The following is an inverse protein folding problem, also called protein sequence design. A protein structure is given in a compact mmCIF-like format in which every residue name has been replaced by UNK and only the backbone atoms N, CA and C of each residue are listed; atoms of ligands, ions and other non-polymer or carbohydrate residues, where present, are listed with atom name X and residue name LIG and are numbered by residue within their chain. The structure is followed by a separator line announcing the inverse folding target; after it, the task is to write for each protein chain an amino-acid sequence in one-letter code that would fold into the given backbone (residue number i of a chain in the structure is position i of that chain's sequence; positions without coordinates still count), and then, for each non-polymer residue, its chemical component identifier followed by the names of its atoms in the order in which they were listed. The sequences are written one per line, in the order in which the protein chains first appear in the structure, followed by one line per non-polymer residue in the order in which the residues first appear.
data_IF_820747142722
#
_entry.id   IF_820747142722
#
_cell.length_a   1.000
_cell.length_b   1.000
_cell.length_c   1.000
_cell.angle_alpha   90.00
_cell.angle_beta   90.00
_cell.angle_gamma   90.00
#
_symmetry.space_group_name_H-M   'P 1'
#
loop_
_entity.id
_entity.type
_entity.pdbx_description
1 polymer ?
#
# COMPACT_ATOMS: atom_id res chain seq x y z
N UNK A 1 -10.73 -37.88 9.88
CA UNK A 1 -8.63 -37.87 10.30
C UNK A 1 -8.43 -36.02 9.94
N UNK A 2 -8.32 -35.14 11.36
CA UNK A 2 -8.77 -33.92 11.07
C UNK A 2 -6.93 -33.63 10.37
N UNK A 3 -7.12 -32.72 8.95
CA UNK A 3 -6.09 -32.08 8.96
C UNK A 3 -5.16 -31.20 9.32
N UNK A 4 -6.37 -30.29 10.43
CA UNK A 4 -5.62 -29.08 11.40
C UNK A 4 -4.11 -29.36 11.62
N UNK A 5 -3.63 -30.34 12.45
CA UNK A 5 -1.62 -29.94 12.21
C UNK A 5 -0.90 -30.01 11.20
N UNK A 6 -1.41 -30.51 10.35
CA UNK A 6 -0.51 -30.29 8.93
C UNK A 6 -1.07 -29.00 8.36
N UNK A 7 -2.07 -28.34 8.25
CA UNK A 7 -2.78 -27.46 7.66
C UNK A 7 -1.95 -26.05 8.63
N UNK A 8 -1.82 -26.41 9.92
CA UNK A 8 -1.35 -25.61 10.64
C UNK A 8 0.35 -25.40 10.69
N UNK A 9 1.10 -26.58 10.75
CA UNK A 9 2.25 -26.84 10.28
C UNK A 9 2.38 -25.67 9.02
N UNK A 10 1.87 -26.28 7.67
CA UNK A 10 2.44 -25.29 6.40
C UNK A 10 1.84 -24.42 6.28
N UNK A 11 0.99 -23.64 7.04
CA UNK A 11 0.76 -22.19 7.53
C UNK A 11 1.82 -21.58 8.37
N UNK A 12 2.68 -22.16 9.04
CA UNK A 12 3.89 -21.73 9.94
C UNK A 12 5.05 -21.68 8.91
N UNK A 13 5.22 -23.08 8.76
CA UNK A 13 6.44 -23.42 7.47
C UNK A 13 5.84 -22.21 6.39
N UNK A 14 6.39 -21.91 5.86
CA UNK A 14 5.90 -20.92 4.51
C UNK A 14 6.12 -22.13 3.39
N UNK A 15 4.69 -21.56 2.33
CA UNK A 15 4.29 -22.35 1.50
C UNK A 15 4.81 -21.59 0.34
N UNK A 16 5.67 -22.47 -1.17
CA UNK A 16 5.94 -21.98 -2.44
C UNK A 16 5.54 -22.56 -3.17
N UNK A 17 6.00 -22.01 -4.71
CA UNK A 17 5.56 -22.23 -5.76
C UNK A 17 6.88 -22.70 -6.74
N UNK A 18 6.45 -23.42 -7.86
CA UNK A 18 7.84 -23.61 -8.88
C UNK A 18 7.69 -22.81 -9.87
N UNK A 19 8.61 -22.16 -10.46
CA UNK A 19 8.99 -21.21 -11.23
C UNK A 19 8.57 -21.27 -13.00
N UNK A 20 9.07 -22.79 -12.85
CA UNK A 20 8.85 -23.38 -14.06
C UNK A 20 7.51 -23.89 -14.51
N UNK A 21 6.88 -24.38 -13.27
CA UNK A 21 5.40 -24.75 -13.33
C UNK A 21 4.26 -23.92 -13.75
N UNK A 22 4.95 -22.29 -13.93
CA UNK A 22 3.78 -21.86 -14.76
C UNK A 22 3.72 -21.07 -16.22
N UNK A 23 4.68 -21.76 -16.73
CA UNK A 23 5.14 -22.08 -18.43
C UNK A 23 4.16 -23.46 -18.51
N UNK A 24 3.86 -24.57 -17.93
CA UNK A 24 3.46 -25.87 -18.24
C UNK A 24 1.75 -25.70 -18.35
N UNK A 25 1.72 -26.54 -19.67
CA UNK A 25 0.15 -26.93 -19.59
C UNK A 25 -0.77 -27.61 -18.61
N UNK A 26 -1.57 -26.40 -17.64
CA UNK A 26 -2.54 -27.36 -16.45
C UNK A 26 -3.31 -28.57 -17.60
N UNK A 27 -3.25 -29.61 -16.59
CA UNK A 27 -4.40 -30.90 -17.57
C UNK A 27 -3.48 -32.06 -18.27
N UNK A 28 -2.15 -31.62 -18.61
CA UNK A 28 -1.48 -32.52 -19.40
C UNK A 28 -0.23 -32.32 -18.53
N UNK A 29 0.48 -30.93 -18.27
CA UNK A 29 1.97 -31.67 -17.65
C UNK A 29 1.64 -30.87 -15.96
N UNK A 30 1.61 -30.42 -15.67
CA UNK A 30 0.86 -29.91 -14.15
C UNK A 30 -0.63 -30.11 -13.77
N UNK A 31 -0.70 -30.36 -12.51
CA UNK A 31 -2.22 -30.08 -11.88
C UNK A 31 -2.83 -28.91 -12.24
N UNK A 32 -1.64 -28.11 -11.70
CA UNK A 32 -2.25 -26.34 -11.24
C UNK A 32 -0.92 -25.51 -11.67
N UNK A 33 -0.93 -24.11 -11.68
CA UNK A 33 -0.63 -23.59 -12.26
C UNK A 33 -0.15 -23.24 -11.10
N UNK A 34 1.99 -23.16 -11.10
CA UNK A 34 3.04 -23.07 -10.28
C UNK A 34 3.04 -24.41 -9.20
N UNK A 35 2.45 -25.27 -9.39
CA UNK A 35 2.24 -26.65 -8.56
C UNK A 35 2.85 -28.19 -9.74
N UNK A 36 3.98 -28.14 -9.88
CA UNK A 36 4.58 -29.59 -9.60
C UNK A 36 5.43 -30.22 -8.92
N UNK A 37 6.22 -31.46 -9.41
CA UNK A 37 6.88 -32.67 -8.82
C UNK A 37 8.48 -31.16 -8.62
N UNK A 38 8.74 -31.66 -7.21
CA UNK A 38 9.80 -30.80 -6.68
C UNK A 38 11.14 -31.63 -7.29
N UNK A 39 11.59 -30.84 -8.36
CA UNK A 39 13.30 -31.20 -8.35
C UNK A 39 14.38 -30.76 -8.46
N UNK A 40 15.27 -31.23 -7.62
CA UNK A 40 16.61 -31.01 -6.99
C UNK A 40 17.15 -29.39 -7.54
N UNK A 41 16.83 -29.25 -8.85
CA UNK A 41 17.56 -27.62 -9.66
C UNK A 41 16.32 -26.55 -9.70
N UNK A 42 14.72 -27.07 -8.93
CA UNK A 42 14.04 -26.10 -9.92
C UNK A 42 14.10 -24.91 -8.59
N UNK A 43 13.94 -23.45 -9.24
CA UNK A 43 13.65 -22.11 -8.42
C UNK A 43 12.00 -22.32 -7.81
N UNK A 44 12.37 -22.02 -6.33
CA UNK A 44 10.91 -22.34 -5.49
C UNK A 44 10.53 -20.32 -4.86
N UNK A 45 9.61 -20.18 -5.39
CA UNK A 45 9.36 -18.80 -4.66
C UNK A 45 8.10 -18.62 -4.06
N UNK A 46 8.94 -18.39 -2.87
CA UNK A 46 8.06 -18.53 -1.37
C UNK A 46 7.20 -17.50 -1.30
N UNK A 47 6.18 -17.40 -0.51
CA UNK A 47 4.71 -16.93 -0.33
C UNK A 47 4.74 -16.52 1.30
N UNK A 48 5.91 -16.04 1.80
CA UNK A 48 6.03 -15.43 2.97
C UNK A 48 4.97 -14.32 3.53
N UNK A 49 4.53 -13.60 2.89
CA UNK A 49 3.71 -12.82 2.87
C UNK A 49 2.40 -12.36 3.52
N UNK A 50 2.12 -13.75 3.28
CA UNK A 50 0.54 -13.90 3.83
C UNK A 50 0.92 -13.98 5.10
N UNK A 51 1.95 -14.01 5.87
CA UNK A 51 1.73 -14.45 7.61
C UNK A 51 2.12 -12.73 8.05
N UNK A 52 2.66 -12.11 6.80
CA UNK A 52 3.21 -10.54 7.58
C UNK A 52 2.60 -9.03 6.84
N UNK A 53 1.15 -9.17 6.06
CA UNK A 53 1.03 -8.40 5.52
C UNK A 53 0.09 -7.70 6.13
N UNK A 54 -1.09 -7.92 7.30
CA UNK A 54 -1.38 -7.14 8.13
C UNK A 54 -0.54 -6.33 9.11
N UNK A 55 0.65 -6.76 9.23
CA UNK A 55 1.86 -6.25 10.26
C UNK A 55 2.42 -5.00 9.76
N UNK A 56 2.49 -5.66 7.95
CA UNK A 56 3.02 -4.47 6.93
C UNK A 56 2.00 -3.31 6.72
N UNK A 57 0.73 -3.81 6.42
CA UNK A 57 -0.25 -2.85 5.93
C UNK A 57 -0.32 -1.73 7.00
N UNK A 58 -0.30 -2.24 8.86
CA UNK A 58 -0.36 -1.62 9.98
C UNK A 58 0.54 -0.65 10.04
N UNK A 59 1.78 -0.94 9.97
CA UNK A 59 2.79 0.01 9.78
C UNK A 59 2.98 1.25 8.63
N UNK A 60 2.15 0.68 7.03
CA UNK A 60 2.34 1.56 6.11
C UNK A 60 1.10 2.43 6.67
N UNK A 61 -0.15 2.07 7.38
CA UNK A 61 -1.19 3.17 7.93
C UNK A 61 -0.28 4.25 8.83
N UNK A 62 0.71 4.04 9.57
CA UNK A 62 0.93 4.81 10.31
C UNK A 62 2.08 5.70 9.65
N UNK A 63 3.22 5.02 8.84
CA UNK A 63 3.99 5.80 8.01
C UNK A 63 3.14 7.15 7.36
N UNK A 64 1.51 6.56 6.62
CA UNK A 64 1.06 7.74 5.96
C UNK A 64 0.66 9.08 7.13
N UNK A 65 0.78 8.79 7.98
CA UNK A 65 -0.04 9.34 9.27
C UNK A 65 1.14 10.57 9.46
N UNK A 66 2.08 10.25 9.80
CA UNK A 66 3.87 10.72 9.45
C UNK A 66 4.07 12.02 8.90
N UNK A 67 3.78 12.51 7.91
CA UNK A 67 3.80 13.30 7.56
C UNK A 67 2.39 14.52 7.68
N UNK A 68 1.28 13.98 7.90
CA UNK A 68 0.41 14.76 8.38
C UNK A 68 0.43 15.54 10.19
N UNK A 69 1.21 14.94 10.83
CA UNK A 69 1.48 14.83 12.13
C UNK A 69 2.55 15.67 12.24
N UNK A 70 3.42 15.53 11.64
CA UNK A 70 4.69 16.69 11.36
C UNK A 70 4.10 18.66 10.85
N UNK A 71 3.32 17.92 9.41
CA UNK A 71 2.29 19.27 9.40
C UNK A 71 1.64 20.07 10.26
N UNK A 72 1.14 19.28 11.65
CA UNK A 72 0.03 19.72 12.03
C UNK A 72 0.95 20.16 13.24
N UNK A 73 2.11 19.71 13.62
CA UNK A 73 2.73 19.88 14.78
C UNK A 73 3.80 21.58 13.99
N UNK A 74 4.20 21.44 13.21
CA UNK A 74 4.88 22.92 12.47
C UNK A 74 3.72 24.25 12.96
N UNK A 75 2.72 23.54 11.88
CA UNK A 75 1.23 24.71 11.77
C UNK A 75 1.10 24.89 12.85
N UNK A 76 1.39 24.60 13.83
CA UNK A 76 1.40 24.89 15.18
C UNK A 76 -0.40 25.48 15.49
N UNK A 77 -1.65 25.08 14.56
CA UNK A 77 -3.02 25.79 14.77
C UNK A 77 -2.95 27.24 14.15
N UNK A 78 -2.09 28.34 13.35
CA UNK A 78 -1.67 29.33 12.92
C UNK A 78 -3.38 29.45 12.57
N UNK A 79 -3.16 28.66 11.13
CA UNK A 79 -4.48 28.50 10.21
C UNK A 79 -5.80 28.67 10.92
N UNK A 80 -6.09 28.11 12.05
CA UNK A 80 -7.40 27.42 12.21
C UNK A 80 -7.97 28.75 13.29
N UNK A 81 -6.95 29.36 14.00
CA UNK A 81 -6.78 30.83 14.55
C UNK A 81 -7.15 31.76 13.50
N UNK A 82 -6.50 31.96 12.33
CA UNK A 82 -6.84 32.90 11.36
C UNK A 82 -8.21 33.06 10.77
N UNK A 83 -8.76 31.84 10.69
CA UNK A 83 -10.20 31.39 10.05
C UNK A 83 -11.04 31.84 11.04
N UNK A 84 -10.92 31.92 12.38
CA UNK A 84 -12.02 32.80 13.27
C UNK A 84 -13.21 32.31 13.73
N UNK A 85 -13.19 30.99 12.91
CA UNK A 85 -14.35 30.51 12.90
C UNK A 85 -15.68 30.57 11.90
N UNK A 86 -14.90 31.73 11.06
CA UNK A 86 -15.47 31.60 9.41
C UNK A 86 -16.08 30.56 8.54
N UNK A 87 -15.39 29.23 9.40
CA UNK A 87 -15.81 28.17 8.62
C UNK A 87 -16.93 27.54 9.60
N UNK A 88 -17.46 28.01 10.11
CA UNK A 88 -18.48 27.68 10.80
C UNK A 88 -20.02 27.91 9.91
N UNK A 89 -20.76 26.77 10.02
CA UNK A 89 -22.32 27.02 9.18
C UNK A 89 -22.97 27.49 10.08
N UNK A 90 -22.84 27.60 11.51
CA UNK A 90 -23.63 28.72 12.48
C UNK A 90 -23.14 29.90 12.91
N UNK A 91 -22.86 30.99 12.16
CA UNK A 91 -22.19 31.87 12.57
C UNK A 91 -23.26 33.16 12.29
N UNK A 92 -23.35 34.37 13.33
CA UNK A 92 -24.16 35.60 13.39
C UNK A 92 -23.14 36.51 12.46
N UNK A 93 -24.17 37.21 11.19
CA UNK A 93 -24.20 37.70 10.20
C UNK A 93 -22.75 38.99 10.72
N UNK A 94 -23.08 39.84 11.72
CA UNK A 94 -22.49 40.55 12.49
C UNK A 94 -20.73 40.11 12.68
N UNK A 95 -20.52 39.17 13.32
CA UNK A 95 -19.58 38.82 13.68
C UNK A 95 -18.80 37.74 12.57
N UNK A 96 -19.51 37.60 11.47
CA UNK A 96 -18.90 37.07 9.93
C UNK A 96 -18.23 37.86 9.45
N UNK A 97 -19.12 39.32 9.71
CA UNK A 97 -18.64 40.67 8.66
C UNK A 97 -17.33 40.99 9.70
N UNK A 98 -17.24 41.31 11.07
CA UNK A 98 -16.05 41.47 12.15
C UNK A 98 -14.69 41.07 11.48
N UNK A 99 -15.13 39.30 11.44
CA UNK A 99 -14.13 38.48 11.44
C UNK A 99 -13.48 38.49 10.14
N UNK A 100 -13.91 39.11 8.66
CA UNK A 100 -13.45 38.89 7.74
C UNK A 100 -13.01 40.12 7.82
N UNK A 101 -13.85 41.38 8.29
CA UNK A 101 -12.57 42.60 8.11
C UNK A 101 -10.93 42.33 8.67
N UNK A 102 -11.36 41.45 9.85
CA UNK A 102 -9.49 41.24 11.14
C UNK A 102 -8.78 40.66 10.03
N UNK A 103 -9.61 39.59 9.67
CA UNK A 103 -8.94 38.69 8.42
C UNK A 103 -7.97 39.41 7.51
N UNK A 104 -8.97 40.81 6.51
CA UNK A 104 -8.05 41.30 5.56
C UNK A 104 -7.26 41.81 5.92
N UNK A 105 -7.52 42.13 7.29
CA UNK A 105 -6.27 43.19 8.01
C UNK A 105 -5.04 42.80 8.21
N UNK A 106 -5.07 41.68 9.16
CA UNK A 106 -4.31 40.63 8.71
C UNK A 106 -3.29 40.60 7.57
N UNK A 107 -4.20 40.04 6.63
CA UNK A 107 -3.30 39.81 5.26
C UNK A 107 -2.75 41.07 4.61
N UNK A 108 -3.02 42.15 4.71
CA UNK A 108 -2.55 43.22 4.74
C UNK A 108 -1.54 43.49 4.93
N UNK A 109 -1.36 43.77 6.21
CA UNK A 109 -0.32 43.98 7.01
C UNK A 109 0.52 42.86 6.95
N UNK A 110 0.40 41.67 6.88
CA UNK A 110 1.69 40.58 6.86
C UNK A 110 2.08 40.09 5.40
N UNK A 111 1.55 41.02 4.62
CA UNK A 111 1.96 40.57 3.20
C UNK A 111 3.52 40.23 3.04
N UNK A 112 3.87 39.12 2.67
CA UNK A 112 5.31 38.96 1.95
C UNK A 112 6.10 38.62 3.58
N UNK A 113 5.37 38.53 5.03
CA UNK A 113 5.89 37.55 5.99
C UNK A 113 5.45 36.06 6.10
N UNK A 114 4.97 35.85 5.50
CA UNK A 114 4.42 34.32 5.11
C UNK A 114 5.57 32.92 4.77
N UNK A 115 6.40 33.35 4.26
CA UNK A 115 7.89 32.73 3.00
C UNK A 115 7.36 31.05 3.77
N UNK A 116 8.18 31.40 5.55
CA UNK A 116 8.40 30.36 6.11
C UNK A 116 7.31 29.36 6.36
N UNK A 117 5.95 29.59 6.04
CA UNK A 117 4.74 28.81 6.31
C UNK A 117 4.42 28.42 5.07
N UNK A 118 5.09 28.86 4.08
CA UNK A 118 4.50 28.49 2.68
C UNK A 118 5.92 27.39 2.18
N UNK A 119 7.04 27.64 2.69
CA UNK A 119 8.03 26.76 2.66
C UNK A 119 8.17 25.77 3.36
N UNK A 120 7.69 25.83 4.57
CA UNK A 120 6.93 24.59 5.43
C UNK A 120 6.15 23.43 5.12
N UNK A 121 4.58 23.87 4.19
CA UNK A 121 3.56 23.29 3.48
C UNK A 121 4.53 22.84 2.33
N UNK A 122 5.12 23.54 1.43
CA UNK A 122 5.55 22.75 0.61
C UNK A 122 6.96 21.68 0.80
N UNK A 123 7.52 21.94 1.61
CA UNK A 123 8.09 20.43 2.65
C UNK A 123 7.32 19.11 3.02
N UNK A 124 6.16 19.82 3.28
CA UNK A 124 5.40 18.60 3.67
C UNK A 124 4.41 17.82 2.72
N UNK A 125 4.54 18.56 1.63
CA UNK A 125 3.72 17.94 0.32
C UNK A 125 4.80 16.96 -0.72
N UNK A 126 6.01 17.50 -0.68
CA UNK A 126 7.27 16.56 -0.93
C UNK A 126 7.06 15.59 0.05
N UNK A 127 7.35 15.80 1.44
CA UNK A 127 7.46 14.55 2.29
C UNK A 127 6.40 13.52 2.38
N UNK A 128 5.12 13.81 1.85
CA UNK A 128 3.97 13.12 1.24
C UNK A 128 3.99 12.12 0.00
N UNK A 129 4.78 13.22 -0.88
CA UNK A 129 5.07 12.31 -2.34
C UNK A 129 6.22 11.20 -2.23
N UNK A 130 7.02 12.07 -1.33
CA UNK A 130 8.35 10.65 -1.03
C UNK A 130 7.81 9.44 0.11
N UNK A 131 6.81 10.02 0.90
CA UNK A 131 6.10 8.83 1.55
C UNK A 131 5.69 7.84 0.57
N UNK A 132 4.31 8.18 -0.30
CA UNK A 132 4.05 7.35 -1.59
C UNK A 132 4.97 6.63 -2.27
N UNK A 133 6.15 7.30 -2.69
CA UNK A 133 6.79 6.41 -3.56
C UNK A 133 7.73 5.15 -3.05
N UNK A 134 8.26 5.62 -1.68
CA UNK A 134 8.97 4.52 -0.97
C UNK A 134 8.14 3.40 -0.07
N UNK A 135 6.42 3.80 -0.10
CA UNK A 135 5.60 3.11 0.31
C UNK A 135 5.21 2.07 -1.26
N UNK A 136 5.20 2.38 -2.19
CA UNK A 136 4.97 1.61 -3.29
C UNK A 136 6.54 0.97 -3.49
N UNK A 137 7.79 1.09 -3.12
CA UNK A 137 8.98 0.45 -3.21
C UNK A 137 8.64 -0.56 -2.28
N UNK A 138 8.19 -0.41 -0.66
CA UNK A 138 8.42 -1.16 -0.10
C UNK A 138 7.33 -2.58 -0.25
N UNK A 139 6.19 -1.97 -0.78
CA UNK A 139 4.88 -3.15 -1.45
C UNK A 139 5.38 -4.24 -2.56
N UNK A 140 6.36 -3.13 -3.17
CA UNK A 140 7.20 -4.31 -4.50
C UNK A 140 7.86 -4.93 -4.03
N UNK A 141 9.33 -4.93 -3.17
CA UNK A 141 9.96 -5.93 -2.64
C UNK A 141 9.19 -6.76 -1.60
N UNK A 142 7.98 -6.56 -1.25
CA UNK A 142 7.28 -7.42 0.07
C UNK A 142 6.73 -8.31 -0.61
N UNK A 143 6.24 -8.02 -1.90
CA UNK A 143 5.73 -9.29 -2.86
C UNK A 143 6.69 -10.06 -3.37
N UNK A 144 7.94 -9.66 -3.87
CA UNK A 144 9.01 -10.36 -4.36
C UNK A 144 9.17 -9.50 -6.14
N UNK A 145 9.04 -8.48 -6.18
CA UNK A 145 9.24 -7.67 -7.38
C UNK A 145 8.01 -7.68 -8.20
N UNK A 146 6.84 -8.25 -8.06
CA UNK A 146 6.41 -8.25 -8.79
C UNK A 146 4.83 -7.42 -9.11
N UNK A 147 5.13 -6.50 -7.76
CA UNK A 147 3.72 -5.79 -7.80
C UNK A 147 3.87 -4.54 -8.69
N UNK A 148 5.37 -3.87 -8.91
CA UNK A 148 5.12 -3.03 -9.74
C UNK A 148 4.88 -3.25 -11.58
N UNK A 149 4.90 -4.19 -12.25
CA UNK A 149 4.31 -5.07 -13.51
C UNK A 149 3.09 -5.41 -13.36
N UNK A 150 2.68 -5.57 -12.21
CA UNK A 150 1.05 -5.98 -11.99
C UNK A 150 0.46 -5.36 -12.20
N UNK A 151 0.09 -3.84 -11.81
CA UNK A 151 -0.96 -2.94 -11.99
C UNK A 151 -1.13 -2.49 -13.69
N UNK A 152 -0.39 -2.88 -13.97
CA UNK A 152 -0.28 -2.44 -16.08
C UNK A 152 -0.84 -3.66 -16.57
N UNK A 153 -0.22 -5.39 -16.06
CA UNK A 153 -0.44 -6.60 -16.48
C UNK A 153 -1.84 -6.91 -16.25
N UNK A 154 -2.76 -6.28 -15.19
CA UNK A 154 -3.74 -7.06 -14.73
C UNK A 154 -4.83 -5.76 -15.69
N UNK A 155 -4.31 -4.30 -15.93
CA UNK A 155 -5.16 -3.43 -16.92
C UNK A 155 -5.18 -4.12 -18.34
N UNK A 156 -4.27 -4.78 -18.66
CA UNK A 156 -4.26 -5.08 -20.46
C UNK A 156 -4.74 -6.31 -20.21
N UNK A 157 -4.55 -6.99 -18.89
CA UNK A 157 -5.78 -8.72 -18.97
C UNK A 157 -6.58 -7.95 -18.81
N UNK A 158 -7.42 -6.88 -18.41
CA UNK A 158 -8.73 -7.15 -18.42
C UNK A 158 -9.44 -6.97 -19.31
N UNK A 159 -8.72 -6.07 -20.51
CA UNK A 159 -9.41 -6.66 -22.12
C UNK A 159 -9.39 -7.46 -22.97
N UNK A 160 -8.69 -8.97 -22.04
CA UNK A 160 -8.32 -10.31 -22.70
C UNK A 160 -9.95 -11.26 -22.12
N UNK A 161 -9.76 -11.90 -22.94
CA UNK A 161 -10.60 -13.42 -22.74
C UNK A 161 -10.44 -14.37 -21.76
N UNK A 162 -11.44 -14.70 -21.01
CA UNK A 162 -11.15 -15.72 -19.88
C UNK A 162 -10.32 -16.85 -19.70
N UNK A 163 -10.15 -17.53 -20.84
CA UNK A 163 -10.10 -18.64 -21.52
C UNK A 163 -8.13 -18.89 -21.40
N UNK A 164 -7.43 -17.69 -21.50
CA UNK A 164 -5.96 -17.54 -21.61
C UNK A 164 -5.84 -18.09 -20.32
N UNK A 165 -4.64 -19.02 -20.42
CA UNK A 165 -3.92 -19.57 -19.24
C UNK A 165 -3.24 -18.96 -18.27
N UNK A 166 -2.41 -18.01 -18.80
CA UNK A 166 -1.69 -17.02 -17.34
C UNK A 166 -2.49 -15.97 -17.07
N UNK A 167 -3.29 -16.01 -15.81
CA UNK A 167 -3.83 -14.93 -15.02
C UNK A 167 -2.71 -14.58 -14.33
N UNK A 168 -2.45 -13.35 -14.39
CA UNK A 168 -1.02 -12.33 -13.80
C UNK A 168 -1.61 -12.60 -12.35
N UNK A 169 -3.22 -12.50 -11.51
CA UNK A 169 -3.26 -12.38 -10.19
C UNK A 169 -2.83 -13.81 -9.46
N UNK A 170 -3.07 -15.09 -10.36
CA UNK A 170 -2.65 -16.05 -9.84
C UNK A 170 -1.31 -16.14 -9.84
N UNK A 171 -0.59 -15.55 -10.82
CA UNK A 171 1.16 -15.71 -10.23
C UNK A 171 1.28 -15.06 -9.33
N UNK A 172 1.01 -13.90 -8.80
CA UNK A 172 1.27 -13.14 -7.54
C UNK A 172 0.69 -13.68 -6.54
N UNK A 173 -0.82 -14.10 -6.73
CA UNK A 173 -0.83 -14.29 -5.42
C UNK A 173 -2.01 -15.88 -5.51
N UNK A 174 -1.25 -16.93 -5.46
CA UNK A 174 -1.73 -18.26 -5.53
C UNK A 174 -2.90 -18.38 -4.85
N UNK A 175 -3.58 -19.58 -5.08
CA UNK A 175 -4.54 -19.96 -4.59
C UNK A 175 -4.19 -21.38 -4.07
N UNK A 176 -3.51 -21.73 -4.98
CA UNK A 176 -2.97 -23.47 -4.29
C UNK A 176 -1.13 -23.34 -4.21
N UNK A 177 -0.75 -23.92 -3.30
CA UNK A 177 0.68 -23.67 -3.08
C UNK A 177 1.51 -25.05 -2.83
N UNK A 178 2.74 -25.45 -2.69
CA UNK A 178 3.18 -26.45 -1.94
C UNK A 178 3.72 -26.29 -0.99
N UNK A 179 3.49 -27.28 0.24
CA UNK A 179 4.58 -27.01 1.34
C UNK A 179 5.45 -28.25 1.88
N UNK A 180 7.05 -28.45 2.25
CA UNK A 180 7.50 -29.51 2.49
C UNK A 180 7.04 -30.32 4.10
N UNK A 181 6.38 -31.01 4.72
CA UNK A 181 6.08 -31.40 5.77
C UNK A 181 7.12 -32.71 6.06
N UNK A 182 7.94 -32.14 6.63
CA UNK A 182 9.17 -33.07 7.65
C UNK A 182 8.58 -33.70 8.60
N UNK A 183 8.40 -35.03 8.57
CA UNK A 183 8.05 -36.63 9.67
C UNK A 183 9.39 -36.68 10.38
N UNK A 184 9.84 -36.59 12.15
CA UNK A 184 10.80 -36.60 12.50
C UNK A 184 10.04 -38.16 13.59
#
# INVERSE_FOLDING_TARGET
ISFIPIDTYCWIHTTFSIENAWKKRVGDEVPYPGVDKTTPNEKRVYHAYYQWVCFVLFFQALLFYIPRYFWKAMEGGRLKNLILGLNSPVCNEETRNNNRALLVEYLYKNINNHNTLFIMYTISEVLNLLNVILQMIIMDRFLGGEFTNYGWDVINFSEWDWSVRYDPMIKVFPRLTKCTFHRY
#
